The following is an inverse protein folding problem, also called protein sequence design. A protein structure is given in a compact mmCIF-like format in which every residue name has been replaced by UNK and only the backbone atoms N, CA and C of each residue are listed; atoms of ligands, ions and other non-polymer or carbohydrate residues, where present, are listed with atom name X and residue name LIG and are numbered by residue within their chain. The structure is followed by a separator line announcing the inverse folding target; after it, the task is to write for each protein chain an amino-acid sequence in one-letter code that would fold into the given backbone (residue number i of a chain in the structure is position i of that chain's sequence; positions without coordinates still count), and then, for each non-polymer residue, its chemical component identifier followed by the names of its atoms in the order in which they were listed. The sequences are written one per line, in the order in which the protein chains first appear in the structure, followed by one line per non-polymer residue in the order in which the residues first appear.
data_IF_300274272541
#
_entry.id   IF_300274272541
#
_cell.length_a   1.000
_cell.length_b   1.000
_cell.length_c   1.000
_cell.angle_alpha   90.00
_cell.angle_beta   90.00
_cell.angle_gamma   90.00
#
_symmetry.space_group_name_H-M   'P 1'
#
loop_
_entity.id
_entity.type
_entity.pdbx_description
1 polymer ?
#
# COMPACT_ATOMS: atom_id res chain seq x y z
N UNK A 1 -13.92 14.41 1.45
CA UNK A 1 -14.52 14.21 2.31
C UNK A 1 -14.77 14.82 3.02
N UNK A 2 -13.65 14.87 4.11
CA UNK A 2 -13.84 15.59 5.25
C UNK A 2 -13.45 14.77 6.53
N UNK A 3 -14.19 13.16 5.71
CA UNK A 3 -14.31 12.62 7.15
C UNK A 3 -13.78 11.37 6.08
N UNK A 4 -13.18 10.22 8.19
CA UNK A 4 -12.58 9.16 7.33
C UNK A 4 -13.42 7.82 7.05
N UNK A 5 -13.10 7.32 6.47
CA UNK A 5 -13.69 5.84 5.71
C UNK A 5 -13.72 5.08 6.81
N UNK A 6 -14.77 4.17 6.36
CA UNK A 6 -14.91 2.71 7.54
C UNK A 6 -13.07 2.22 7.37
N UNK A 7 -12.65 1.70 8.41
CA UNK A 7 -11.40 1.03 8.71
C UNK A 7 -11.95 -0.22 7.76
N UNK A 8 -12.74 -0.90 7.96
CA UNK A 8 -12.86 -2.09 7.40
C UNK A 8 -13.00 -2.35 6.08
N UNK A 9 -13.24 -1.06 5.42
CA UNK A 9 -13.67 -0.93 4.19
C UNK A 9 -12.32 -1.43 3.13
N UNK A 10 -11.29 -1.27 3.59
CA UNK A 10 -10.40 -1.94 2.92
C UNK A 10 -10.24 -3.60 3.16
N UNK A 11 -10.74 -4.53 3.75
CA UNK A 11 -10.43 -5.57 3.96
C UNK A 11 -10.72 -6.49 2.94
N UNK A 12 -11.56 -6.33 1.52
CA UNK A 12 -11.81 -6.58 0.81
C UNK A 12 -10.25 -6.70 -0.55
N UNK A 13 -9.44 -5.40 -0.23
CA UNK A 13 -7.90 -5.66 -0.98
C UNK A 13 -7.01 -6.24 0.05
N UNK A 14 -7.25 -7.41 0.64
CA UNK A 14 -6.56 -8.15 1.80
C UNK A 14 -6.34 -9.29 1.25
N UNK A 15 -5.46 -10.14 1.59
CA UNK A 15 -5.78 -11.70 1.04
C UNK A 15 -4.37 -12.32 -0.05
N UNK A 16 -4.59 -13.35 -0.47
CA UNK A 16 -3.60 -13.85 -1.19
C UNK A 16 -4.11 -14.07 -2.88
N UNK A 17 -4.91 -13.54 -2.90
CA UNK A 17 -5.23 -14.47 -4.59
C UNK A 17 -4.44 -13.53 -5.27
N UNK A 18 -4.60 -13.61 -6.71
CA UNK A 18 -3.59 -12.94 -7.58
C UNK A 18 -3.78 -11.14 -7.99
N UNK A 19 -4.84 -10.93 -7.79
CA UNK A 19 -4.95 -9.46 -7.83
C UNK A 19 -6.42 -9.50 -6.50
N UNK A 20 -6.78 -8.58 -6.17
CA UNK A 20 -7.64 -8.44 -4.82
C UNK A 20 -8.32 -7.09 -5.21
N UNK A 21 -9.78 -6.75 -5.23
CA UNK A 21 -10.77 -5.51 -5.91
C UNK A 21 -11.69 -5.24 -4.93
N UNK A 22 -12.33 -3.59 -4.68
CA UNK A 22 -13.02 -3.41 -3.80
C UNK A 22 -13.28 -1.75 -4.67
N UNK A 23 -14.68 -1.86 -4.56
CA UNK A 23 -15.32 -0.33 -4.60
C UNK A 23 -15.46 0.36 -3.84
N UNK A 24 -15.21 1.48 -3.69
CA UNK A 24 -15.46 2.73 -2.87
C UNK A 24 -16.40 3.38 -3.41
N UNK A 25 -18.08 3.94 -2.84
CA UNK A 25 -18.90 4.64 -3.23
C UNK A 25 -18.05 6.18 -2.58
N UNK A 26 -17.32 7.31 -2.92
CA UNK A 26 -17.24 8.29 -2.95
C UNK A 26 -18.55 9.99 -3.10
N UNK A 27 -18.72 10.10 -1.71
CA UNK A 27 -19.79 11.38 -1.79
C UNK A 27 -19.19 12.01 -2.95
N UNK A 28 -20.30 12.73 -3.74
CA UNK A 28 -19.84 13.89 -4.88
C UNK A 28 -18.83 13.41 -6.10
N UNK A 29 -18.49 12.18 -5.97
CA UNK A 29 -17.18 11.84 -7.19
C UNK A 29 -17.98 10.82 -7.60
N UNK A 30 -18.56 9.89 -7.25
CA UNK A 30 -18.84 8.68 -7.81
C UNK A 30 -18.44 7.30 -7.32
N UNK A 31 -18.31 6.00 -7.76
CA UNK A 31 -18.03 4.43 -7.66
C UNK A 31 -16.50 5.10 -8.18
N UNK A 32 -15.64 4.47 -6.80
CA UNK A 32 -13.86 3.87 -7.29
C UNK A 32 -13.77 2.67 -7.30
N UNK A 33 -13.29 2.18 -8.07
CA UNK A 33 -13.02 1.04 -8.54
C UNK A 33 -11.58 0.94 -8.20
N UNK A 34 -11.19 -0.22 -7.48
CA UNK A 34 -9.44 -0.33 -7.25
C UNK A 34 -9.59 -1.80 -7.02
N UNK A 35 -7.75 -1.66 -8.33
CA UNK A 35 -7.15 -3.64 -7.54
C UNK A 35 -5.91 -3.09 -6.57
N UNK A 36 -5.54 -4.40 -5.85
CA UNK A 36 -4.37 -4.36 -5.82
C UNK A 36 -3.70 -5.36 -6.05
N UNK A 37 -2.68 -5.53 -6.88
CA UNK A 37 -1.74 -6.75 -7.16
C UNK A 37 -0.42 -6.56 -6.42
N UNK A 38 0.04 -8.04 -6.43
CA UNK A 38 1.03 -8.52 -5.92
C UNK A 38 2.00 -9.60 -6.89
N UNK A 39 3.20 -8.92 -6.78
CA UNK A 39 4.36 -10.09 -7.73
C UNK A 39 4.03 -9.98 -9.24
N UNK A 40 5.18 -9.61 -9.60
CA UNK A 40 5.13 -9.42 -11.26
C UNK A 40 3.98 -10.35 -12.07
N UNK A 41 4.34 -11.54 -12.32
CA UNK A 41 3.68 -12.39 -12.67
C UNK A 41 2.08 -11.96 -12.91
N UNK A 42 1.59 -11.70 -11.32
CA UNK A 42 0.25 -11.52 -11.28
C UNK A 42 0.29 -10.43 -12.13
N UNK A 43 0.76 -8.90 -11.57
CA UNK A 43 0.59 -8.18 -12.30
C UNK A 43 0.53 -7.98 -14.27
N UNK A 44 1.53 -9.24 -14.61
CA UNK A 44 1.21 -9.30 -15.74
C UNK A 44 -0.10 -9.86 -16.11
N UNK A 45 -0.60 -10.64 -15.91
CA UNK A 45 -2.02 -11.03 -15.48
C UNK A 45 -3.12 -10.16 -15.50
N UNK A 46 -3.01 -9.14 -14.97
CA UNK A 46 -3.75 -8.24 -14.50
C UNK A 46 -3.93 -7.18 -15.84
N UNK A 47 -2.43 -6.65 -16.26
CA UNK A 47 -2.81 -5.62 -17.30
C UNK A 47 -2.95 -6.71 -18.46
N UNK A 48 -2.70 -7.47 -19.10
CA UNK A 48 -3.02 -8.57 -20.02
C UNK A 48 -4.94 -8.62 -19.74
N UNK A 49 -5.71 -8.52 -18.71
CA UNK A 49 -7.03 -8.27 -18.45
C UNK A 49 -7.71 -6.83 -18.46
N UNK A 50 -6.49 -6.23 -18.51
CA UNK A 50 -7.01 -4.59 -18.81
C UNK A 50 -7.58 -4.13 -20.01
N UNK A 51 -5.90 -4.86 -20.74
CA UNK A 51 -5.72 -4.67 -22.32
C UNK A 51 -6.84 -5.33 -23.11
N UNK A 52 -7.32 -6.24 -22.61
CA UNK A 52 -8.37 -7.03 -23.09
C UNK A 52 -9.44 -6.54 -22.99
N UNK A 53 -9.63 -5.52 -22.01
CA UNK A 53 -10.90 -4.69 -22.11
C UNK A 53 -11.91 -5.75 -20.88
N UNK A 54 -11.32 -6.72 -20.20
CA UNK A 54 -12.56 -8.43 -19.30
C UNK A 54 -12.58 -7.68 -17.86
N UNK A 55 -11.59 -6.51 -17.43
CA UNK A 55 -11.87 -5.02 -15.88
C UNK A 55 -11.45 -4.27 -16.68
N UNK A 56 -11.79 -3.22 -15.67
CA UNK A 56 -11.58 -1.78 -15.58
C UNK A 56 -11.67 -1.59 -14.73
N UNK A 57 -10.42 -0.53 -13.73
CA UNK A 57 -10.30 0.00 -12.61
C UNK A 57 -10.12 1.34 -12.97
N UNK A 58 -10.26 2.27 -11.61
CA UNK A 58 -9.90 3.99 -11.93
C UNK A 58 -8.42 4.30 -11.22
N UNK A 59 -8.13 2.59 -10.28
CA UNK A 59 -6.84 3.22 -9.61
C UNK A 59 -6.28 1.18 -9.35
N UNK A 60 -4.78 1.35 -9.83
CA UNK A 60 -4.27 0.20 -9.58
C UNK A 60 -3.01 0.30 -8.79
N UNK A 61 -2.96 -0.28 -7.66
CA UNK A 61 -1.42 -0.99 -6.90
C UNK A 61 -1.05 -2.47 -7.44
N UNK A 62 0.55 -1.92 -7.52
CA UNK A 62 1.41 -2.81 -8.18
C UNK A 62 2.63 -2.60 -7.32
N UNK A 63 2.15 -3.92 -6.22
CA UNK A 63 3.74 -4.45 -5.46
C UNK A 63 4.41 -5.78 -6.19
N UNK A 64 5.48 -5.19 -6.41
CA UNK A 64 6.59 -6.23 -6.96
C UNK A 64 6.69 -7.32 -6.73
N UNK A 65 6.51 -7.65 -5.18
CA UNK A 65 7.10 -8.69 -4.00
C UNK A 65 5.73 -9.54 -3.91
N UNK A 66 5.82 -11.03 -4.37
CA UNK A 66 4.55 -11.76 -3.81
C UNK A 66 4.28 -11.87 -2.58
N UNK A 67 3.49 -11.57 -2.55
CA UNK A 67 2.57 -11.02 -0.69
C UNK A 67 2.76 -9.89 -0.51
N UNK A 68 3.39 -8.90 -1.22
CA UNK A 68 3.40 -7.70 -0.62
C UNK A 68 4.71 -7.35 -0.04
N UNK A 69 4.54 -6.45 1.15
CA UNK A 69 5.92 -6.50 2.17
C UNK A 69 5.57 -7.32 3.07
N UNK A 70 4.93 -8.09 3.34
CA UNK A 70 4.71 -9.03 4.50
C UNK A 70 5.48 -10.97 3.34
N UNK A 71 6.04 -10.51 2.00
CA UNK A 71 6.78 -11.60 1.81
C UNK A 71 8.29 -10.49 0.81
N UNK A 72 8.41 -9.81 1.17
CA UNK A 72 9.76 -8.78 0.62
C UNK A 72 10.65 -9.00 0.92
N UNK A 73 11.90 -8.83 0.39
CA UNK A 73 13.51 -8.52 1.21
C UNK A 73 13.56 -8.28 2.28
N UNK A 74 14.28 -8.66 3.49
CA UNK A 74 14.40 -8.20 4.89
C UNK A 74 13.46 -9.22 6.03
N UNK A 75 12.63 -10.31 5.21
CA UNK A 75 11.65 -11.03 6.25
C UNK A 75 12.12 -11.95 6.40
N UNK A 76 11.99 -12.89 7.82
CA UNK A 76 13.04 -13.86 8.46
C UNK A 76 12.81 -14.82 7.15
N UNK A 77 14.17 -15.71 6.93
CA UNK A 77 14.02 -16.84 6.03
C UNK A 77 13.69 -18.41 7.07
N UNK A 78 12.82 -18.78 6.77
CA UNK A 78 12.13 -19.79 7.93
C UNK A 78 12.19 -20.84 6.63
N UNK A 79 13.24 -22.14 6.47
CA UNK A 79 14.37 -23.27 5.40
C UNK A 79 13.05 -23.16 4.09
N UNK A 80 13.29 -22.01 3.42
CA UNK A 80 12.43 -22.02 2.06
C UNK A 80 10.91 -22.14 2.25
N UNK A 81 10.51 -22.27 3.38
CA UNK A 81 8.53 -21.92 3.45
C UNK A 81 8.54 -20.34 2.63
N UNK A 82 7.27 -20.52 2.59
CA UNK A 82 6.46 -18.22 1.89
C UNK A 82 5.65 -18.55 3.25
N UNK A 83 5.57 -17.47 3.72
CA UNK A 83 5.15 -16.95 4.72
C UNK A 83 4.05 -15.76 4.89
N UNK A 84 4.11 -15.03 3.81
CA UNK A 84 3.90 -13.97 3.43
C UNK A 84 2.31 -13.81 3.88
N UNK A 85 1.37 -14.81 3.79
CA UNK A 85 0.07 -14.86 3.77
C UNK A 85 -0.16 -15.11 5.77
N UNK A 86 0.53 -15.66 5.78
CA UNK A 86 0.74 -16.10 7.19
C UNK A 86 0.58 -14.48 8.19
N UNK A 87 1.84 -13.80 8.10
CA UNK A 87 2.44 -12.67 8.35
C UNK A 87 1.42 -11.62 8.05
N UNK A 88 0.95 -11.49 6.74
CA UNK A 88 -0.42 -10.81 6.67
C UNK A 88 -1.12 -10.69 7.29
N UNK A 89 -1.86 -12.38 7.74
CA UNK A 89 -3.04 -12.16 8.70
C UNK A 89 -2.65 -11.96 10.00
N UNK A 90 -1.17 -12.25 10.29
CA UNK A 90 -1.35 -11.60 12.21
C UNK A 90 -1.32 -9.96 11.76
N UNK A 91 -0.43 -9.14 10.73
CA UNK A 91 -0.72 -7.61 10.69
C UNK A 91 -1.78 -7.16 10.21
N UNK A 92 -3.45 -7.90 9.54
CA UNK A 92 -4.49 -7.49 9.51
C UNK A 92 -5.25 -7.83 11.14
N UNK A 93 -4.84 -8.50 11.55
CA UNK A 93 -5.57 -8.49 13.00
C UNK A 93 -4.88 -8.12 13.99
N UNK A 94 -4.29 -7.34 13.50
CA UNK A 94 -3.35 -6.15 14.86
C UNK A 94 -4.00 -4.71 14.19
N UNK A 95 -4.26 -4.78 13.20
CA UNK A 95 -4.57 -3.57 12.49
C UNK A 95 -6.12 -3.73 13.03
N UNK A 96 -6.91 -5.02 12.96
CA UNK A 96 -8.34 -4.74 13.56
C UNK A 96 -8.26 -4.59 14.70
N UNK A 97 -8.08 -5.17 15.29
CA UNK A 97 -7.37 -5.07 17.08
C UNK A 97 -6.73 -3.47 17.68
N UNK A 98 -6.07 -2.80 16.79
CA UNK A 98 -5.75 -1.39 17.52
C UNK A 98 -7.06 -0.18 17.87
N UNK A 99 -6.64 0.34 18.61
CA UNK A 99 -7.74 1.54 19.04
C UNK A 99 -7.23 2.63 18.11
N UNK A 100 -5.96 3.34 17.61
CA UNK A 100 -5.90 3.88 16.45
C UNK A 100 -5.34 3.13 15.11
N UNK A 101 -6.85 3.89 14.26
CA UNK A 101 -6.11 2.98 12.83
C UNK A 101 -6.29 4.02 11.71
N UNK A 102 -6.14 4.79 12.30
CA UNK A 102 -5.86 6.11 10.99
C UNK A 102 -4.18 7.17 11.54
N UNK A 103 -3.57 6.75 10.43
CA UNK A 103 -1.90 7.36 10.87
C UNK A 103 -2.14 8.85 11.56
N UNK A 104 -3.20 9.83 11.02
CA UNK A 104 -3.37 11.06 11.14
C UNK A 104 -3.84 11.36 12.50
N UNK A 105 -4.41 10.52 13.29
CA UNK A 105 -5.37 10.83 14.46
C UNK A 105 -4.29 9.86 15.66
N UNK A 106 -3.21 9.41 14.63
CA UNK A 106 -2.01 8.97 16.03
C UNK A 106 -1.05 10.18 16.62
N UNK A 107 -1.38 10.50 17.89
CA UNK A 107 -0.41 11.16 18.65
C UNK A 107 0.70 11.55 18.62
N UNK A 108 1.50 10.62 18.90
CA UNK A 108 3.02 11.25 17.85
C UNK A 108 3.50 11.60 16.50
N UNK A 109 2.32 10.91 15.79
CA UNK A 109 2.40 10.92 14.12
C UNK A 109 2.22 12.91 14.03
N UNK A 110 1.52 13.09 15.12
CA UNK A 110 0.93 14.56 15.39
C UNK A 110 1.96 15.51 15.60
N UNK A 111 2.74 14.86 16.35
CA UNK A 111 3.46 15.59 17.39
C UNK A 111 4.77 15.48 16.44
N UNK A 112 4.84 14.81 15.70
CA UNK A 112 6.36 14.43 14.59
C UNK A 112 6.30 15.92 13.96
N UNK A 113 4.82 15.88 13.39
CA UNK A 113 4.63 17.10 12.23
C UNK A 113 4.58 18.52 12.74
N UNK A 114 4.70 18.54 14.18
CA UNK A 114 4.05 19.87 14.84
C UNK A 114 5.75 20.22 15.30
N UNK A 115 6.47 19.74 15.74
CA UNK A 115 7.49 20.03 16.12
C UNK A 115 8.72 19.78 15.09
N UNK A 116 8.61 18.82 13.87
CA UNK A 116 10.07 18.15 13.15
C UNK A 116 9.31 18.76 11.85
N UNK A 117 8.54 18.38 11.07
CA UNK A 117 8.37 18.25 10.09
C UNK A 117 7.38 19.81 9.26
N UNK A 118 6.60 20.47 10.52
CA UNK A 118 5.99 21.59 10.29
C UNK A 118 4.27 21.13 9.59
N UNK A 119 4.07 21.22 8.42
CA UNK A 119 3.14 20.67 8.41
C UNK A 119 2.72 19.33 7.16
N UNK A 120 1.90 18.89 6.95
CA UNK A 120 1.75 17.64 6.16
C UNK A 120 1.74 18.60 4.62
N UNK A 121 2.94 17.99 3.68
CA UNK A 121 3.39 18.69 2.47
C UNK A 121 3.76 20.26 2.42
N UNK A 122 4.56 20.22 3.73
CA UNK A 122 5.95 21.22 3.66
C UNK A 122 6.67 21.25 2.76
N UNK A 123 7.59 21.89 2.84
CA UNK A 123 8.94 21.58 2.36
C UNK A 123 9.59 20.40 2.69
N UNK A 124 9.61 20.59 3.94
CA UNK A 124 10.71 19.85 5.08
C UNK A 124 9.84 18.44 4.65
N UNK A 125 8.93 18.43 4.99
CA UNK A 125 8.23 17.07 5.32
C UNK A 125 7.88 16.39 3.35
N UNK A 126 8.19 17.16 2.61
CA UNK A 126 8.42 16.68 1.55
C UNK A 126 9.74 16.42 1.16
N UNK A 127 10.80 17.21 1.24
CA UNK A 127 12.30 16.63 0.83
C UNK A 127 12.96 15.35 1.47
N UNK A 128 12.20 15.18 2.66
CA UNK A 128 12.33 13.93 4.09
C UNK A 128 11.59 12.81 3.69
N UNK A 129 10.54 12.87 2.97
CA UNK A 129 9.52 11.91 3.02
C UNK A 129 9.27 11.36 1.92
N UNK A 130 9.50 12.70 0.74
CA UNK A 130 9.37 11.77 -0.66
C UNK A 130 10.98 11.58 -1.42
N UNK A 131 11.23 10.53 -2.67
CA UNK A 131 12.25 10.63 -2.52
C UNK A 131 11.95 10.76 -4.58
N UNK A 132 13.28 11.81 -4.69
CA UNK A 132 13.27 12.10 -5.90
C UNK A 132 13.70 11.05 -7.48
N UNK A 133 12.82 10.04 -8.13
CA UNK A 133 12.85 8.94 -8.72
C UNK A 133 13.67 9.79 -10.01
N UNK A 134 14.05 10.18 -9.98
CA UNK A 134 14.47 11.11 -11.69
C UNK A 134 16.13 11.35 -11.45
N UNK A 135 16.66 10.96 -10.35
CA UNK A 135 18.35 11.24 -9.95
C UNK A 135 18.99 10.32 -9.06
N UNK A 136 18.39 9.29 -8.67
CA UNK A 136 19.02 8.16 -8.05
C UNK A 136 20.27 7.42 -9.01
N UNK A 137 21.27 7.80 -9.10
CA UNK A 137 22.28 6.96 -8.74
C UNK A 137 22.80 5.55 -8.03
N UNK A 138 22.52 4.51 -8.72
CA UNK A 138 22.83 2.99 -8.58
C UNK A 138 24.22 3.35 -7.25
N UNK A 139 23.82 2.28 -6.32
CA UNK A 139 25.17 2.59 -6.01
C UNK A 139 26.76 1.45 -6.31
N UNK A 140 27.77 2.07 -5.80
CA UNK A 140 28.68 0.93 -6.98
C UNK A 140 28.78 1.55 -8.26
N UNK A 141 28.37 2.34 -9.03
CA UNK A 141 28.30 2.66 -10.38
C UNK A 141 29.61 3.56 -10.38
N UNK A 142 30.49 4.06 -9.48
CA UNK A 142 31.24 4.81 -9.36
C UNK A 142 32.59 4.13 -8.99
N UNK A 143 33.18 2.88 -9.85
CA UNK A 143 34.96 2.20 -9.42
C UNK A 143 35.43 2.58 -11.28
#
# INVERSE_FOLDING_TARGET
TGENPDPDAFAQVRGDRPWREAEFAIPGIGTLRVAAVSGLANARMLMDAVSAGRVEYDFVEVMACPGGCAGGGGQPIHEGEELASTRGSVLWRLDQQASLRFSHENPEAQTLYREYLGAPLSERAHKLLHTDHQGWDMPGRNG
#
